data_IF_359511373197
#
_entry.id   IF_359511373197
#
_cell.length_a   1.000
_cell.length_b   1.000
_cell.length_c   1.000
_cell.angle_alpha   90.00
_cell.angle_beta   90.00
_cell.angle_gamma   90.00
#
_symmetry.space_group_name_H-M   'P 1'
#
loop_
_entity.id
_entity.type
_entity.pdbx_description
1 polymer ?
#
# COMPACT_ATOMS: atom_id res chain seq x y z
N UNK A 1 -9.87 -3.98 32.83
CA UNK A 1 -9.44 -2.87 32.04
C UNK A 1 -9.99 -1.74 32.06
N UNK A 2 -9.48 -0.55 32.59
CA UNK A 2 -10.59 0.51 32.82
C UNK A 2 -10.42 1.27 31.37
N UNK A 3 -11.66 1.97 30.79
CA UNK A 3 -11.82 2.45 29.30
C UNK A 3 -10.78 3.79 28.96
N UNK A 4 -10.30 4.08 29.94
CA UNK A 4 -9.04 5.19 30.19
C UNK A 4 -7.72 4.57 29.17
N UNK A 5 -7.54 3.49 29.61
CA UNK A 5 -6.29 2.28 29.36
C UNK A 5 -6.76 2.07 27.68
N UNK A 6 -7.62 1.54 27.66
CA UNK A 6 -8.19 0.89 26.40
C UNK A 6 -7.89 1.89 25.39
N UNK A 7 -8.50 3.35 25.58
CA UNK A 7 -8.42 4.41 24.67
C UNK A 7 -7.64 4.70 24.26
N UNK A 8 -6.37 4.81 25.37
CA UNK A 8 -4.56 4.76 24.97
C UNK A 8 -4.13 4.27 24.35
N UNK A 9 -4.06 2.78 24.66
CA UNK A 9 -3.24 1.66 24.10
C UNK A 9 -4.00 1.05 22.55
N UNK A 10 -5.59 1.57 22.36
CA UNK A 10 -5.86 0.60 21.30
C UNK A 10 -5.66 1.06 19.62
N UNK A 11 -5.09 0.61 18.90
CA UNK A 11 -4.07 0.90 17.75
C UNK A 11 -4.73 -0.08 16.58
N UNK A 12 -4.81 -1.42 16.38
CA UNK A 12 -5.37 -2.01 15.60
C UNK A 12 -6.49 -3.35 16.48
N UNK A 13 -7.40 -3.93 15.65
CA UNK A 13 -7.89 -4.84 16.31
C UNK A 13 -7.28 -5.85 15.59
N UNK A 14 -7.90 -7.37 16.78
CA UNK A 14 -8.21 -7.27 17.94
C UNK A 14 -7.56 -6.82 18.97
N UNK A 15 -7.74 -6.16 20.39
CA UNK A 15 -7.51 -5.08 20.97
C UNK A 15 -5.69 -5.86 22.04
N UNK A 16 -6.04 -6.73 22.61
CA UNK A 16 -5.64 -7.84 22.92
C UNK A 16 -4.06 -8.55 22.09
N UNK A 17 -4.47 -9.23 20.78
CA UNK A 17 -3.75 -9.36 19.50
C UNK A 17 -4.19 -8.48 18.29
N UNK A 18 -3.38 -7.52 18.11
CA UNK A 18 -3.90 -6.90 17.34
C UNK A 18 -3.15 -7.32 15.74
N UNK A 19 -3.78 -7.54 14.53
CA UNK A 19 -3.38 -7.88 13.46
C UNK A 19 -2.51 -7.36 12.64
N UNK A 20 -1.93 -6.33 13.30
CA UNK A 20 -0.45 -5.78 12.58
C UNK A 20 0.20 -5.33 13.42
N UNK A 21 1.43 -5.01 14.02
CA UNK A 21 2.41 -4.39 14.83
C UNK A 21 2.08 -2.77 14.79
N UNK A 22 2.68 -1.52 15.53
CA UNK A 22 2.72 -0.13 15.49
C UNK A 22 4.24 0.09 14.75
N UNK A 23 4.34 1.06 13.81
CA UNK A 23 5.52 1.37 13.37
C UNK A 23 6.39 2.17 14.24
N UNK A 24 7.54 1.80 13.32
CA UNK A 24 8.03 1.98 12.26
C UNK A 24 8.20 0.33 11.39
N UNK A 25 7.54 0.56 10.25
CA UNK A 25 7.76 -0.77 9.34
C UNK A 25 8.94 -0.10 8.42
N UNK A 26 10.20 -1.05 8.42
CA UNK A 26 11.36 -1.08 7.62
C UNK A 26 11.29 -2.64 6.83
N UNK A 27 11.58 -2.10 5.45
CA UNK A 27 11.54 -2.91 4.19
C UNK A 27 13.01 -3.16 3.57
N UNK A 28 13.64 -4.24 3.73
CA UNK A 28 15.16 -4.44 3.36
C UNK A 28 14.93 -5.08 2.59
N UNK A 29 15.94 -5.28 1.09
CA UNK A 29 15.93 -6.49 0.20
C UNK A 29 14.82 -5.79 -0.88
N UNK A 30 13.90 -4.85 -0.63
CA UNK A 30 12.75 -4.89 -1.30
C UNK A 30 12.88 -5.08 -2.97
N UNK A 31 12.43 -5.52 -3.80
CA UNK A 31 12.83 -5.40 -5.07
C UNK A 31 11.73 -5.48 -5.56
N UNK A 32 12.08 -4.24 -6.88
CA UNK A 32 10.95 -3.72 -7.79
C UNK A 32 11.14 -4.34 -9.45
N UNK A 33 10.31 -4.92 -9.84
CA UNK A 33 10.08 -5.17 -11.13
C UNK A 33 8.69 -4.26 -11.88
N UNK A 34 9.03 -3.35 -12.70
CA UNK A 34 8.02 -2.10 -13.42
C UNK A 34 7.96 -2.49 -14.66
N UNK A 35 7.16 -2.38 -15.25
CA UNK A 35 6.67 -2.47 -16.54
C UNK A 35 5.52 -1.13 -17.11
N UNK A 36 5.98 -0.36 -17.39
CA UNK A 36 5.32 1.17 -17.70
C UNK A 36 4.90 0.88 -19.31
N UNK A 37 3.83 1.10 -19.45
CA UNK A 37 2.69 1.23 -20.43
C UNK A 37 1.74 2.32 -20.77
N UNK A 38 1.54 2.86 -22.14
CA UNK A 38 0.32 3.85 -22.80
C UNK A 38 -0.96 3.04 -22.34
N UNK A 39 -1.62 3.78 -21.84
CA UNK A 39 -3.20 2.88 -21.45
C UNK A 39 -4.12 3.98 -22.25
N UNK A 40 -5.50 3.84 -22.32
CA UNK A 40 -6.86 4.37 -22.54
C UNK A 40 -6.71 5.80 -21.56
N UNK A 41 -6.71 6.96 -21.83
CA UNK A 41 -6.76 7.99 -20.81
C UNK A 41 -8.46 7.77 -20.49
N UNK A 42 -9.40 7.89 -21.03
CA UNK A 42 -10.81 7.94 -20.32
C UNK A 42 -11.19 7.18 -19.14
N UNK A 43 -10.27 5.69 -19.62
CA UNK A 43 -10.38 4.76 -18.72
C UNK A 43 -9.28 4.65 -17.38
N UNK A 44 -8.11 5.35 -17.57
CA UNK A 44 -8.02 5.66 -16.10
C UNK A 44 -8.23 6.96 -15.56
N UNK A 45 -9.07 8.20 -16.46
CA UNK A 45 -9.56 9.04 -15.48
C UNK A 45 -10.97 8.18 -14.94
N UNK A 46 -11.41 7.56 -15.40
CA UNK A 46 -12.72 6.88 -14.61
C UNK A 46 -12.44 6.47 -13.46
N UNK A 47 -11.50 6.02 -12.89
CA UNK A 47 -10.68 5.34 -12.00
C UNK A 47 -10.00 6.26 -10.73
N UNK A 48 -9.38 7.31 -11.33
CA UNK A 48 -9.12 8.15 -10.51
C UNK A 48 -10.16 9.58 -9.81
N UNK A 49 -10.25 9.22 -8.51
CA UNK A 49 -11.22 9.99 -7.48
C UNK A 49 -11.15 11.28 -7.80
N UNK A 50 -11.61 12.22 -7.58
CA UNK A 50 -11.98 13.64 -7.22
C UNK A 50 -11.63 13.65 -5.61
N UNK A 51 -9.96 14.57 -5.58
CA UNK A 51 -9.92 15.80 -6.63
C UNK A 51 -8.94 16.00 -7.58
N UNK A 52 -8.58 14.34 -7.76
CA UNK A 52 -6.94 13.92 -8.40
C UNK A 52 -7.33 14.25 -9.96
N UNK A 53 -6.43 14.01 -10.65
CA UNK A 53 -6.11 14.25 -12.08
C UNK A 53 -4.95 13.39 -13.03
N UNK A 54 -5.17 13.12 -13.99
CA UNK A 54 -4.47 12.40 -14.70
C UNK A 54 -3.67 13.60 -15.65
N UNK A 55 -2.83 13.37 -16.27
CA UNK A 55 -1.53 14.11 -17.42
C UNK A 55 -2.71 13.42 -18.84
N UNK A 56 -3.64 13.73 -19.61
CA UNK A 56 -4.09 13.14 -20.82
C UNK A 56 -3.27 12.69 -22.12
N UNK A 57 -2.51 13.55 -22.11
CA UNK A 57 -1.47 13.41 -22.63
C UNK A 57 -0.18 12.48 -22.23
N UNK A 58 -0.29 12.02 -21.30
CA UNK A 58 0.89 10.66 -21.05
C UNK A 58 0.23 10.02 -20.28
N UNK A 59 -0.64 8.93 -20.66
CA UNK A 59 -1.38 8.49 -19.82
C UNK A 59 -1.07 7.28 -18.93
N UNK A 60 0.06 7.09 -18.80
CA UNK A 60 1.15 5.89 -18.49
C UNK A 60 0.59 5.34 -17.09
N UNK A 61 0.54 3.94 -17.24
CA UNK A 61 0.11 2.76 -16.11
C UNK A 61 1.53 2.21 -16.23
N UNK A 62 1.87 2.15 -14.71
CA UNK A 62 2.91 1.31 -13.78
C UNK A 62 2.31 0.36 -13.23
N UNK A 63 2.46 -1.26 -13.83
CA UNK A 63 2.44 -2.33 -13.62
C UNK A 63 3.72 -2.91 -12.96
N UNK A 64 3.22 -3.08 -11.52
CA UNK A 64 4.78 -3.05 -10.75
C UNK A 64 4.51 -4.90 -9.91
N UNK A 65 5.45 -5.68 -9.74
CA UNK A 65 5.22 -6.56 -9.14
C UNK A 65 7.13 -6.05 -8.25
N UNK A 66 6.44 -6.60 -6.99
CA UNK A 66 7.48 -6.74 -5.63
C UNK A 66 7.55 -7.19 -4.83
N UNK A 67 8.81 -7.78 -4.41
CA UNK A 67 9.46 -9.08 -3.55
C UNK A 67 9.48 -8.04 -2.16
N UNK A 68 9.12 -8.45 -1.08
CA UNK A 68 9.35 -8.00 0.40
C UNK A 68 10.10 -8.87 0.86
N UNK A 69 11.27 -9.47 1.13
CA UNK A 69 11.66 -10.75 1.63
C UNK A 69 11.53 -10.59 3.09
N UNK A 70 12.19 -8.90 3.27
CA UNK A 70 12.23 -8.93 5.12
C UNK A 70 11.35 -7.50 5.48
N UNK A 71 10.14 -7.48 5.69
CA UNK A 71 9.13 -6.30 6.18
C UNK A 71 8.94 -6.48 7.92
N UNK A 72 9.46 -5.14 8.45
CA UNK A 72 9.11 -5.97 10.17
C UNK A 72 8.00 -5.97 10.22
N UNK A 73 7.76 -6.74 11.02
CA UNK A 73 5.96 -6.70 11.41
C UNK A 73 5.13 -7.43 10.17
N UNK A 74 5.24 -7.26 8.91
CA UNK A 74 4.55 -8.01 8.04
C UNK A 74 5.27 -9.50 7.60
N UNK A 75 6.63 -9.78 7.38
CA UNK A 75 7.23 -10.81 7.51
C UNK A 75 7.99 -10.73 5.79
N UNK A 76 7.42 -11.93 5.46
CA UNK A 76 7.31 -12.36 4.06
C UNK A 76 6.42 -12.06 2.87
N UNK A 77 6.54 -11.16 2.42
CA UNK A 77 5.55 -11.62 0.86
C UNK A 77 5.94 -10.66 -0.10
N UNK A 78 4.87 -10.92 -1.50
CA UNK A 78 4.81 -10.35 -2.81
C UNK A 78 3.78 -9.43 -2.72
N UNK A 79 4.21 -8.62 -3.98
CA UNK A 79 2.85 -7.61 -4.22
C UNK A 79 2.94 -7.74 -5.56
N UNK A 80 1.47 -7.84 -6.45
CA UNK A 80 1.43 -7.46 -7.77
C UNK A 80 0.35 -6.12 -7.37
N UNK A 81 0.56 -5.42 -8.11
CA UNK A 81 0.15 -3.71 -8.05
C UNK A 81 -0.13 -3.22 -9.61
N UNK A 82 -1.03 -2.75 -9.34
CA UNK A 82 -1.31 -1.54 -10.88
C UNK A 82 -2.37 -0.49 -10.61
N UNK A 83 -0.88 0.69 -10.74
CA UNK A 83 -0.65 2.19 -10.62
C UNK A 83 -0.70 3.17 -11.55
#
# INVERSE_FOLDING_TARGET
>A
MNIKEIKKNAFAMPYHNPAYPKRPYRFKNREYFIISYLTDPDKLSAVVPEPFHIDPLNPIVHYEFIRMPDSSGFGDYSIRHRQ
#
